data_IF_755955671349
#
_entry.id   IF_755955671349
#
_cell.length_a   1.000
_cell.length_b   1.000
_cell.length_c   1.000
_cell.angle_alpha   90.00
_cell.angle_beta   90.00
_cell.angle_gamma   90.00
#
_symmetry.space_group_name_H-M   'P 1'
#
loop_
_entity.id
_entity.type
_entity.pdbx_description
1 polymer ?
#
# COMPACT_ATOMS: atom_id res chain seq x y z
N UNK A 1 -8.17 -41.13 1.82
CA UNK A 1 -8.19 -40.64 3.34
C UNK A 1 -8.39 -39.29 2.90
N UNK A 2 -9.77 -38.55 3.24
CA UNK A 2 -9.85 -36.96 3.11
C UNK A 2 -9.29 -36.04 4.52
N UNK A 3 -8.46 -36.27 4.65
CA UNK A 3 -8.13 -35.67 6.11
C UNK A 3 -9.00 -34.12 6.04
N UNK A 4 -10.42 -33.96 6.57
CA UNK A 4 -10.71 -32.96 7.14
C UNK A 4 -9.43 -31.92 8.10
N UNK A 5 -8.63 -31.23 7.53
CA UNK A 5 -7.71 -30.41 8.39
C UNK A 5 -8.70 -29.46 9.27
N UNK A 6 -8.92 -29.16 9.89
CA UNK A 6 -9.50 -28.41 10.53
C UNK A 6 -8.62 -26.86 10.34
N UNK A 7 -9.45 -26.30 10.41
CA UNK A 7 -9.23 -24.63 10.05
C UNK A 7 -8.44 -24.04 10.96
N UNK A 8 -8.20 -24.33 12.32
CA UNK A 8 -7.50 -24.54 13.52
C UNK A 8 -5.96 -24.70 13.58
N UNK A 9 -5.68 -25.81 12.80
CA UNK A 9 -4.20 -25.89 13.27
C UNK A 9 -3.14 -25.17 11.84
N UNK A 10 -4.11 -23.86 11.07
CA UNK A 10 -3.06 -23.14 10.52
C UNK A 10 -2.70 -21.84 11.07
N UNK A 11 -3.84 -21.52 11.99
CA UNK A 11 -3.89 -20.43 12.37
C UNK A 11 -2.62 -19.49 12.94
N UNK A 12 -1.83 -20.21 13.86
CA UNK A 12 -0.35 -19.74 14.09
C UNK A 12 0.75 -19.52 12.80
N UNK A 13 0.36 -20.33 12.10
CA UNK A 13 1.82 -20.21 10.67
C UNK A 13 1.09 -19.30 10.19
N UNK A 14 0.18 -19.04 9.72
CA UNK A 14 -1.20 -17.92 9.08
C UNK A 14 -0.56 -16.85 9.77
N UNK A 15 -1.01 -16.28 10.87
CA UNK A 15 -0.93 -15.06 11.67
C UNK A 15 0.74 -14.71 11.57
N UNK A 16 1.85 -15.46 11.50
CA UNK A 16 3.05 -15.12 11.51
C UNK A 16 3.80 -15.01 10.03
N UNK A 17 2.90 -15.91 9.35
CA UNK A 17 3.34 -15.37 7.80
C UNK A 17 2.43 -14.04 6.99
N UNK A 18 1.83 -13.49 7.72
CA UNK A 18 0.58 -12.65 7.26
C UNK A 18 1.03 -11.25 7.90
N UNK A 19 1.63 -11.34 9.58
CA UNK A 19 2.07 -10.44 9.81
C UNK A 19 4.01 -9.78 9.27
N UNK A 20 4.35 -10.59 8.70
CA UNK A 20 5.51 -10.55 8.17
C UNK A 20 5.86 -10.64 6.60
N UNK A 21 4.73 -9.84 6.06
CA UNK A 21 4.19 -10.47 4.61
C UNK A 21 5.09 -11.72 4.00
N UNK A 22 5.59 -12.51 4.76
CA UNK A 22 5.63 -13.96 4.04
C UNK A 22 7.30 -13.43 3.21
N UNK A 23 7.67 -12.19 4.19
CA UNK A 23 9.30 -12.03 4.04
C UNK A 23 10.14 -12.83 5.05
N UNK A 24 11.19 -14.17 5.00
CA UNK A 24 12.09 -14.83 5.59
C UNK A 24 12.98 -13.98 6.40
N UNK A 25 13.45 -12.72 5.78
CA UNK A 25 14.02 -11.97 6.69
C UNK A 25 13.50 -11.20 7.77
N UNK A 26 12.44 -10.67 7.42
CA UNK A 26 11.83 -10.45 8.25
C UNK A 26 11.40 -11.46 10.19
N UNK A 27 11.11 -12.53 9.41
CA UNK A 27 10.27 -13.18 10.40
C UNK A 27 11.81 -13.76 11.40
N UNK A 28 13.00 -14.05 10.41
CA UNK A 28 14.11 -14.42 11.08
C UNK A 28 14.90 -13.43 11.77
N UNK A 29 14.93 -12.00 11.54
CA UNK A 29 15.47 -10.88 12.66
C UNK A 29 14.37 -10.91 13.98
N UNK A 30 13.29 -11.35 13.81
CA UNK A 30 12.25 -11.50 15.00
C UNK A 30 12.26 -13.21 15.46
N UNK A 31 13.57 -13.74 14.93
CA UNK A 31 13.64 -15.12 16.27
C UNK A 31 12.54 -16.31 15.76
N UNK A 32 11.27 -16.19 14.70
CA UNK A 32 10.18 -17.29 14.62
C UNK A 32 10.46 -17.59 13.56
N UNK A 33 11.14 -16.99 12.66
CA UNK A 33 11.43 -17.98 10.75
C UNK A 33 11.42 -19.76 10.98
N UNK A 34 12.72 -19.95 12.17
CA UNK A 34 12.80 -21.18 12.02
C UNK A 34 11.61 -22.37 13.07
N UNK A 35 11.07 -21.61 14.09
CA UNK A 35 9.60 -22.52 14.17
C UNK A 35 8.66 -21.91 13.08
N UNK A 36 8.44 -21.06 12.29
CA UNK A 36 7.62 -21.49 11.33
C UNK A 36 7.89 -22.17 9.75
N UNK A 37 9.19 -22.41 9.84
CA UNK A 37 9.40 -23.40 8.87
C UNK A 37 9.48 -25.11 9.52
N UNK A 38 8.90 -25.52 10.91
CA UNK A 38 8.66 -26.43 11.05
C UNK A 38 6.95 -26.66 11.05
N UNK A 39 6.16 -26.46 10.35
CA UNK A 39 5.08 -26.19 9.82
C UNK A 39 5.16 -26.88 8.82
N UNK A 40 6.10 -27.09 7.47
CA UNK A 40 6.02 -26.89 6.36
C UNK A 40 4.84 -27.06 5.49
N UNK A 41 4.45 -25.31 5.86
CA UNK A 41 3.14 -24.82 4.97
C UNK A 41 3.60 -24.87 3.39
N UNK A 42 2.87 -25.62 2.59
CA UNK A 42 3.03 -26.01 1.21
C UNK A 42 2.74 -24.37 0.87
N UNK A 43 3.67 -23.95 -0.07
CA UNK A 43 3.49 -22.46 -1.37
C UNK A 43 1.85 -21.95 -1.81
N UNK A 44 1.32 -23.26 -2.10
CA UNK A 44 0.03 -23.23 -2.48
C UNK A 44 -0.48 -22.01 -1.62
N UNK A 45 -0.10 -22.66 -0.14
CA UNK A 45 -1.62 -22.05 1.22
C UNK A 45 -0.83 -21.18 1.87
N UNK A 46 0.36 -20.84 1.05
CA UNK A 46 1.22 -18.82 1.76
C UNK A 46 0.42 -17.91 0.56
N UNK A 47 0.43 -18.21 -0.98
CA UNK A 47 -0.17 -17.73 -1.63
C UNK A 47 -1.45 -17.28 -1.33
N UNK A 48 -2.39 -18.35 -1.21
CA UNK A 48 -3.76 -18.24 -0.64
C UNK A 48 -4.15 -17.49 0.62
N UNK A 49 -3.27 -17.28 1.41
CA UNK A 49 -3.34 -16.68 2.66
C UNK A 49 -2.68 -15.09 2.32
N UNK A 50 -2.13 -14.62 1.49
CA UNK A 50 -1.72 -13.63 0.91
C UNK A 50 -2.25 -13.08 0.19
N UNK A 51 -3.38 -13.59 -0.58
CA UNK A 51 -4.08 -13.18 -1.51
C UNK A 51 -5.35 -13.01 -0.84
N UNK A 52 -5.88 -13.47 0.22
CA UNK A 52 -7.14 -12.99 1.06
C UNK A 52 -6.35 -11.79 2.06
N UNK A 53 -5.27 -11.82 2.32
CA UNK A 53 -5.04 -10.45 3.31
C UNK A 53 -5.19 -9.31 1.73
N UNK A 54 -4.96 -9.79 1.04
CA UNK A 54 -4.87 -8.12 -0.15
C UNK A 54 -6.33 -8.43 -0.69
N UNK A 55 -6.96 -8.85 -0.29
CA UNK A 55 -8.36 -9.39 -0.89
C UNK A 55 -8.96 -8.42 0.18
N UNK A 56 -8.90 -8.22 1.49
CA UNK A 56 -9.54 -7.63 2.62
C UNK A 56 -8.44 -6.42 3.11
N UNK A 57 -7.50 -6.49 2.61
CA UNK A 57 -6.94 -5.05 2.27
C UNK A 57 -7.65 -4.25 1.85
N UNK A 58 -7.79 -4.55 0.66
CA UNK A 58 -8.07 -3.76 -1.02
C UNK A 58 -10.01 -3.28 -0.68
N UNK A 59 -10.37 -4.23 -0.25
CA UNK A 59 -12.12 -3.60 0.82
C UNK A 59 -12.02 -2.70 1.50
N UNK A 60 -10.92 -2.77 2.51
CA UNK A 60 -10.90 -1.89 3.82
C UNK A 60 -10.27 -0.74 3.28
N UNK A 61 -9.33 -0.53 2.00
CA UNK A 61 -9.39 1.27 2.11
C UNK A 61 -10.53 2.15 2.17
N UNK A 62 -9.52 3.17 2.44
CA UNK A 62 -10.59 4.31 3.08
C UNK A 62 -9.99 5.50 3.10
N UNK A 63 -10.87 6.90 3.07
CA UNK A 63 -10.94 8.23 3.39
C UNK A 63 -10.64 8.56 4.71
N UNK A 64 -10.90 7.28 5.49
CA UNK A 64 -10.96 7.80 7.04
C UNK A 64 -9.57 7.34 7.51
N UNK A 65 -9.21 5.92 6.95
CA UNK A 65 -8.39 5.70 7.77
C UNK A 65 -7.14 4.72 6.20
N UNK A 66 -5.88 5.39 6.91
CA UNK A 66 -4.70 5.06 5.58
C UNK A 66 -3.97 3.67 5.93
N UNK A 67 -4.56 2.84 6.99
CA UNK A 67 -3.45 1.66 7.32
C UNK A 67 -3.76 0.70 6.26
N UNK A 68 -4.95 0.44 5.15
CA UNK A 68 -4.59 -0.81 4.79
C UNK A 68 -3.84 -0.38 3.55
N UNK A 69 -4.31 0.81 2.56
CA UNK A 69 -3.02 1.72 1.56
C UNK A 69 -1.29 1.57 2.19
N UNK A 70 -1.48 1.86 3.42
CA UNK A 70 0.21 1.80 3.92
C UNK A 70 0.75 -0.14 4.00
N UNK A 71 -0.34 -0.72 4.70
CA UNK A 71 -0.02 -2.35 4.50
C UNK A 71 0.13 -2.93 3.32
N UNK A 72 -0.71 -2.15 2.38
CA UNK A 72 -0.62 -2.98 0.41
C UNK A 72 0.53 -2.54 0.08
N UNK A 73 1.25 -1.29 0.61
CA UNK A 73 2.66 -0.76 0.20
C UNK A 73 3.64 -1.61 0.67
N UNK A 74 3.72 -1.84 2.02
CA UNK A 74 4.43 -2.55 2.57
C UNK A 74 4.23 -4.46 1.68
N UNK A 75 3.04 -4.22 1.30
CA UNK A 75 3.13 -5.83 1.21
C UNK A 75 3.53 -6.06 -0.60
N UNK A 76 3.60 -4.69 -1.05
CA UNK A 76 4.60 -4.83 -2.51
C UNK A 76 6.23 -4.27 -2.25
N UNK A 77 6.62 -3.67 -1.21
CA UNK A 77 8.00 -4.57 -1.12
C UNK A 77 8.81 -5.16 -1.09
N UNK A 78 8.11 -6.80 -0.13
CA UNK A 78 8.29 -8.06 -0.18
C UNK A 78 7.79 -8.93 -1.45
N UNK A 79 6.98 -8.71 -1.69
CA UNK A 79 5.94 -9.59 -3.13
C UNK A 79 5.82 -8.60 -4.05
N UNK A 80 5.90 -9.09 -5.47
CA UNK A 80 5.36 -9.15 -6.65
C UNK A 80 3.99 -8.51 -6.91
N UNK A 81 2.51 -8.01 -6.58
CA UNK A 81 1.50 -8.49 -6.94
C UNK A 81 0.95 -6.91 -7.17
N UNK A 82 0.80 -6.95 -9.07
CA UNK A 82 0.53 -5.94 -9.61
C UNK A 82 -1.13 -5.46 -9.54
N UNK A 83 -1.75 -6.37 -8.48
CA UNK A 83 -3.01 -5.84 -8.26
C UNK A 83 -3.16 -5.27 -7.31
N UNK A 84 -2.38 -5.03 -6.40
CA UNK A 84 -2.23 -3.87 -5.22
C UNK A 84 -2.60 -2.41 -6.09
N UNK A 85 -1.49 -2.54 -6.77
CA UNK A 85 -1.27 -0.89 -7.50
C UNK A 85 -2.77 -0.72 -8.46
N UNK A 86 -3.70 -1.95 -9.13
CA UNK A 86 -4.46 -1.69 -9.62
C UNK A 86 -5.74 -1.30 -8.84
N UNK A 87 -5.98 -2.27 -7.64
CA UNK A 87 -7.43 -1.60 -6.82
C UNK A 87 -6.91 -0.16 -5.61
N UNK A 88 -5.71 -0.12 -5.76
CA UNK A 88 -5.40 1.38 -4.84
C UNK A 88 -5.55 2.36 -5.86
N UNK A 89 -5.05 2.21 -7.00
CA UNK A 89 -5.30 3.06 -8.54
C UNK A 89 -7.11 3.57 -8.58
N UNK A 90 -7.77 2.40 -8.27
CA UNK A 90 -9.22 2.54 -8.69
C UNK A 90 -10.32 2.71 -7.56
N UNK A 91 -9.74 2.73 -6.26
CA UNK A 91 -10.45 3.26 -4.99
C UNK A 91 -9.86 4.74 -5.34
N UNK A 92 -8.67 4.60 -5.16
CA UNK A 92 -8.26 7.02 -5.76
C UNK A 92 -8.69 7.48 -6.52
N UNK A 93 -8.94 6.87 -7.78
CA UNK A 93 -9.50 7.18 -8.37
C UNK A 93 -11.68 7.83 -8.15
N UNK A 94 -12.16 7.45 -7.40
CA UNK A 94 -13.43 7.14 -6.80
C UNK A 94 -13.89 7.69 -5.76
N UNK A 95 -12.95 7.99 -4.82
CA UNK A 95 -12.92 8.43 -3.83
C UNK A 95 -12.35 9.54 -3.23
N UNK A 96 -11.03 9.95 -3.91
CA UNK A 96 -10.67 10.95 -3.25
C UNK A 96 -10.07 12.14 -3.75
N UNK A 97 -11.30 12.27 -4.41
CA UNK A 97 -11.64 14.00 -5.29
C UNK A 97 -11.70 14.81 -4.05
N UNK A 98 -12.98 14.23 -3.13
CA UNK A 98 -13.15 15.41 -2.15
C UNK A 98 -12.69 14.59 -0.56
N UNK A 99 -11.92 14.08 -0.52
CA UNK A 99 -11.18 13.54 0.73
C UNK A 99 -10.47 14.88 1.24
N UNK A 100 -9.54 15.25 2.08
CA UNK A 100 -8.81 16.06 2.96
C UNK A 100 -7.39 16.10 2.44
N UNK A 101 -6.93 16.66 2.56
CA UNK A 101 -5.40 17.19 2.18
C UNK A 101 -4.45 16.06 2.86
N UNK A 102 -4.28 15.55 3.70
CA UNK A 102 -3.55 14.88 4.07
C UNK A 102 -4.10 13.79 3.55
N UNK A 103 -5.16 12.88 3.15
CA UNK A 103 -5.44 12.02 2.43
C UNK A 103 -4.93 11.46 1.06
N UNK A 104 -5.79 12.65 0.60
CA UNK A 104 -4.53 12.70 -0.94
C UNK A 104 -3.05 12.82 -0.88
N UNK A 105 -2.53 13.22 -0.36
CA UNK A 105 -1.08 13.50 -0.31
C UNK A 105 -0.20 11.71 0.23
N UNK A 106 -1.16 11.21 1.32
CA UNK A 106 -0.83 9.48 1.73
C UNK A 106 -1.00 8.67 -0.08
N UNK A 107 -2.56 8.95 -0.12
CA UNK A 107 -2.38 7.95 -1.54
C UNK A 107 -1.80 8.41 -2.92
N UNK A 108 -0.97 9.50 -2.85
CA UNK A 108 0.05 9.95 -4.29
C UNK A 108 1.23 9.64 -3.54
N UNK A 109 1.56 9.80 -2.06
CA UNK A 109 3.25 8.90 -1.67
C UNK A 109 3.10 7.25 -1.85
N UNK A 110 2.14 6.80 -1.86
CA UNK A 110 1.83 5.03 -1.54
C UNK A 110 1.70 4.77 -3.35
N UNK A 111 1.21 5.88 -3.97
CA UNK A 111 1.10 5.15 -5.69
C UNK A 111 2.13 5.51 -6.33
N UNK A 112 3.24 6.62 -6.13
CA UNK A 112 4.68 7.11 -6.25
C UNK A 112 5.47 5.61 -5.82
N UNK A 113 5.63 5.40 -4.80
CA UNK A 113 6.21 3.93 -4.69
C UNK A 113 5.76 2.81 -5.65
N UNK A 114 4.75 2.38 -5.40
CA UNK A 114 4.13 1.60 -6.47
C UNK A 114 4.04 1.63 -7.87
N UNK A 115 3.55 3.00 -8.01
CA UNK A 115 4.34 3.09 -9.95
C UNK A 115 5.51 2.11 -10.16
N UNK A 116 7.16 2.99 -9.52
CA UNK A 116 8.01 2.45 -9.07
C UNK A 116 8.58 1.47 -9.19
N UNK A 117 7.55 0.31 -8.42
CA UNK A 117 7.59 -0.96 -7.93
C UNK A 117 7.41 -1.82 -9.30
N UNK A 118 6.29 -1.02 -9.72
CA UNK A 118 5.28 -2.44 -10.92
C UNK A 118 5.55 -1.49 -12.35
N UNK A 119 6.28 -0.73 -12.59
CA UNK A 119 6.41 -0.17 -14.26
C UNK A 119 6.15 -1.11 -15.23
N UNK A 120 7.47 -2.36 -14.98
CA UNK A 120 7.50 -3.34 -15.97
C UNK A 120 6.66 -4.68 -16.03
N UNK A 121 5.59 -4.59 -14.78
CA UNK A 121 4.56 -5.06 -14.48
C UNK A 121 3.56 -5.20 -14.60
N UNK A 122 3.07 -3.98 -15.09
CA UNK A 122 1.32 -3.71 -15.42
C UNK A 122 1.50 -3.05 -17.29
N UNK A 123 0.08 -2.81 -17.84
CA UNK A 123 0.44 -2.59 -19.26
C UNK A 123 0.81 -0.83 -18.96
N UNK A 124 1.00 -0.07 -20.02
CA UNK A 124 1.44 1.43 -20.15
C UNK A 124 0.16 2.15 -19.54
N UNK A 125 -0.74 1.72 -20.22
CA UNK A 125 -2.32 1.97 -20.23
C UNK A 125 -2.31 2.19 -18.61
N UNK A 126 -2.38 1.74 -17.70
CA UNK A 126 -2.50 1.78 -16.43
C UNK A 126 -1.38 2.06 -15.70
N UNK A 127 0.14 2.44 -16.12
CA UNK A 127 0.58 3.10 -15.58
C UNK A 127 0.79 4.66 -15.67
N UNK A 128 0.31 5.06 -16.97
CA UNK A 128 -0.47 6.58 -17.46
C UNK A 128 -1.69 6.79 -16.49
N UNK A 129 -2.55 5.43 -15.97
CA UNK A 129 -3.73 6.24 -15.11
C UNK A 129 -3.11 6.48 -14.03
N UNK A 130 -2.32 5.15 -13.44
CA UNK A 130 -2.00 5.70 -12.04
C UNK A 130 -1.08 6.94 -11.96
N UNK A 131 -0.12 7.40 -12.94
CA UNK A 131 0.86 8.47 -12.55
C UNK A 131 -0.65 9.64 -12.88
N UNK A 132 -1.23 9.66 -13.86
CA UNK A 132 -2.50 11.18 -14.29
C UNK A 132 -3.04 11.10 -12.73
N UNK A 133 -3.84 10.52 -11.77
CA UNK A 133 -3.86 10.82 -10.88
C UNK A 133 -3.07 11.06 -9.87
N UNK A 134 -2.26 10.46 -9.73
CA UNK A 134 -1.15 10.85 -8.36
C UNK A 134 -0.85 12.28 -8.48
N UNK A 135 -0.66 12.77 -10.57
CA UNK A 135 -0.25 14.19 -10.60
C UNK A 135 -0.92 14.98 -9.77
N UNK A 136 -2.73 14.74 -9.94
CA UNK A 136 -3.70 15.72 -9.97
C UNK A 136 -4.03 15.44 -8.58
N UNK A 137 -3.42 14.40 -7.99
CA UNK A 137 -3.38 14.29 -5.98
C UNK A 137 -2.65 15.17 -5.94
N UNK A 138 -1.32 15.41 -6.21
CA UNK A 138 -0.54 16.22 -5.78
C UNK A 138 -1.06 18.12 -6.38
N UNK A 139 -1.43 17.70 -6.80
CA UNK A 139 -2.02 19.62 -7.49
C UNK A 139 -3.15 19.71 -6.76
N UNK A 140 -4.15 18.95 -6.47
CA UNK A 140 -5.28 19.56 -5.36
C UNK A 140 -4.67 19.64 -4.10
N UNK A 141 -3.38 18.82 -3.77
CA UNK A 141 -2.85 19.25 -2.72
C UNK A 141 -2.65 20.87 -2.19
N UNK A 142 -1.40 20.71 -3.59
CA UNK A 142 -0.76 22.14 -3.51
C UNK A 142 -1.97 23.01 -3.48
N UNK A 143 -2.89 23.31 -4.66
CA UNK A 143 -3.96 24.15 -5.15
C UNK A 143 -4.67 24.30 -4.30
N UNK A 144 -5.39 23.19 -3.20
CA UNK A 144 -6.91 24.11 -2.32
C UNK A 144 -6.21 23.80 -1.39
N UNK A 145 -7.03 24.46 -0.41
CA UNK A 145 -7.03 25.22 0.94
C UNK A 145 -6.43 23.69 1.61
N UNK A 146 -5.77 24.05 2.76
CA UNK A 146 -5.90 23.41 3.87
C UNK A 146 -6.77 22.94 4.45
N UNK A 147 -7.64 21.81 4.16
CA UNK A 147 -8.61 20.71 4.80
C UNK A 147 -7.90 19.58 5.44
N UNK A 148 -8.35 19.32 6.79
CA UNK A 148 -8.23 18.11 7.50
C UNK A 148 -9.07 17.85 8.61
N UNK A 149 -9.42 16.18 8.10
CA UNK A 149 -10.73 15.83 9.09
C UNK A 149 -9.80 15.39 10.34
N UNK A 150 -10.64 15.39 11.12
CA UNK A 150 -10.15 14.97 12.81
C UNK A 150 -9.70 13.53 12.67
N UNK A 151 -8.56 13.84 13.00
CA UNK A 151 -7.37 12.65 13.23
C UNK A 151 -6.29 12.48 12.11
N UNK A 152 -6.15 13.36 10.89
CA UNK A 152 -5.70 13.58 10.09
C UNK A 152 -4.76 14.89 10.47
N UNK A 153 -4.17 14.87 11.79
CA UNK A 153 -3.23 16.19 12.03
C UNK A 153 -1.74 15.89 11.47
N UNK A 154 -1.35 17.08 10.52
CA UNK A 154 -0.30 17.39 10.07
C UNK A 154 1.24 17.04 10.79
N UNK A 155 1.40 16.72 11.94
CA UNK A 155 2.18 16.68 13.04
C UNK A 155 2.37 15.08 13.12
N UNK A 156 1.47 14.07 12.85
CA UNK A 156 1.71 12.89 13.25
C UNK A 156 2.51 12.79 11.38
N UNK A 157 2.71 13.25 10.30
CA UNK A 157 3.25 13.15 9.45
C UNK A 157 4.73 13.92 9.24
N UNK A 158 4.85 14.44 10.41
CA UNK A 158 6.05 15.63 10.57
C UNK A 158 5.96 16.85 9.63
N UNK A 159 5.07 17.25 9.22
CA UNK A 159 4.66 18.12 8.64
C UNK A 159 3.67 19.60 9.81
N UNK A 160 4.52 20.34 9.41
CA UNK A 160 3.93 21.92 10.82
C UNK A 160 3.07 22.12 9.78
N UNK A 161 2.96 22.68 8.62
CA UNK A 161 2.09 23.65 8.14
C UNK A 161 1.64 23.32 6.84
N UNK A 162 0.89 24.06 5.88
CA UNK A 162 0.46 24.49 4.84
C UNK A 162 1.99 24.00 3.49
N UNK A 163 2.80 25.40 4.19
CA UNK A 163 3.90 25.64 3.68
C UNK A 163 4.86 24.71 3.91
N UNK A 164 5.17 23.34 4.06
CA UNK A 164 5.32 21.97 4.85
C UNK A 164 5.15 21.05 3.93
N UNK A 165 3.12 21.16 3.68
CA UNK A 165 2.59 20.35 3.24
C UNK A 165 2.97 20.38 1.79
N UNK A 166 2.90 21.94 1.13
CA UNK A 166 3.25 21.90 -0.28
C UNK A 166 4.39 21.57 -0.94
N UNK A 167 5.61 22.10 0.49
CA UNK A 167 7.56 21.88 0.13
C UNK A 167 7.42 20.04 -0.26
N UNK A 168 6.63 19.55 0.69
CA UNK A 168 6.55 17.71 0.62
C UNK A 168 6.11 16.90 -1.02
N UNK A 169 4.71 18.06 -1.24
CA UNK A 169 4.06 17.67 -2.88
C UNK A 169 5.26 18.22 -3.45
N UNK A 170 5.74 19.35 -3.60
CA UNK A 170 6.74 19.59 -4.90
C UNK A 170 7.44 18.49 -4.89
N UNK A 171 8.60 18.29 -3.58
CA UNK A 171 9.24 17.12 -4.09
C UNK A 171 8.77 15.85 -4.56
N UNK A 172 7.63 15.67 -4.27
CA UNK A 172 6.85 14.73 -4.44
C UNK A 172 6.57 14.52 -6.18
N UNK A 173 6.14 15.30 -6.82
CA UNK A 173 5.95 16.03 -8.24
C UNK A 173 7.59 15.43 -9.23
N UNK A 174 8.46 16.23 -8.04
CA UNK A 174 9.77 16.05 -9.05
C UNK A 174 10.36 14.95 -9.38
N UNK A 175 9.71 13.73 -7.75
CA UNK A 175 10.28 12.39 -8.24
C UNK A 175 9.63 11.91 -9.15
N UNK A 176 8.26 11.57 -9.00
CA UNK A 176 7.19 11.01 -10.10
C UNK A 176 7.77 11.26 -11.80
N UNK A 177 7.80 12.95 -11.62
CA UNK A 177 8.48 13.89 -13.01
C UNK A 177 9.44 12.95 -13.57
N UNK A 178 10.48 13.29 -12.71
CA UNK A 178 12.05 12.41 -13.16
C UNK A 178 11.85 11.15 -13.55
N UNK A 179 10.76 10.30 -12.79
CA UNK A 179 10.93 8.61 -12.87
C UNK A 179 10.16 8.71 -14.44
N UNK A 180 9.25 9.21 -14.68
CA UNK A 180 8.38 9.09 -16.05
C UNK A 180 9.02 9.92 -17.10
N UNK A 181 10.12 10.29 -17.05
CA UNK A 181 11.15 11.04 -18.37
C UNK A 181 12.53 10.46 -18.59
N UNK A 182 12.99 9.52 -17.54
CA UNK A 182 13.62 8.35 -17.79
C UNK A 182 13.20 7.15 -17.86
#
# INVERSE_FOLDING_TARGET
>A
MVVDVTDTEWDVPKKWFVKYYGSAIQMHREGIYADYKRWEVPQELEELWMKERMDQLSSELSIMNWNAVDELALIAKHRTEPTIITAITAFASRQLKSADSMVRLVYAERLIELIKRYESFISMDKLREAYQLTMDLLVDVATKPLVLDPGHELQQYGIKDKRGLNLRVEKNKEEIIRYFRN
#
